data_IF_597000942946
#
_entry.id   IF_597000942946
#
_cell.length_a   1.000
_cell.length_b   1.000
_cell.length_c   1.000
_cell.angle_alpha   90.00
_cell.angle_beta   90.00
_cell.angle_gamma   90.00
#
_symmetry.space_group_name_H-M   'P 1'
#
loop_
_entity.id
_entity.type
_entity.pdbx_description
1 polymer ?
#
# COMPACT_ATOMS: atom_id res chain seq x y z
N UNK A 1 16.39 22.04 -5.71
CA UNK A 1 16.99 20.29 -6.09
C UNK A 1 17.76 20.59 -6.71
N UNK A 2 18.93 20.60 -6.83
CA UNK A 2 19.96 20.37 -8.08
C UNK A 2 19.64 19.45 -9.23
N UNK A 3 19.42 19.95 -10.42
CA UNK A 3 19.70 18.88 -11.12
C UNK A 3 20.50 18.13 -11.45
N UNK A 4 20.62 16.59 -11.13
CA UNK A 4 21.79 15.66 -11.16
C UNK A 4 22.01 15.45 -12.92
N UNK A 5 23.64 16.41 -12.61
CA UNK A 5 23.58 16.33 -14.49
C UNK A 5 23.86 14.87 -15.03
N UNK A 6 23.41 14.27 -15.29
CA UNK A 6 23.39 12.70 -15.94
C UNK A 6 24.04 13.19 -17.49
N UNK A 7 25.26 12.78 -17.75
CA UNK A 7 25.34 12.81 -19.07
C UNK A 7 24.82 12.00 -20.14
N UNK A 8 24.52 13.01 -21.58
CA UNK A 8 23.50 12.65 -22.88
C UNK A 8 24.32 11.57 -23.07
N UNK A 9 24.49 10.66 -22.62
CA UNK A 9 25.10 9.31 -23.37
C UNK A 9 24.47 8.69 -22.70
N UNK A 10 24.26 7.07 -23.12
CA UNK A 10 23.35 5.85 -23.11
C UNK A 10 24.01 5.14 -21.78
N UNK A 11 25.55 5.85 -21.83
CA UNK A 11 26.22 4.74 -20.67
C UNK A 11 25.66 6.05 -19.24
N UNK A 12 25.80 7.41 -19.56
CA UNK A 12 25.28 7.99 -17.96
C UNK A 12 23.96 7.70 -18.13
N UNK A 13 23.20 7.24 -19.13
CA UNK A 13 21.57 7.43 -18.05
C UNK A 13 21.62 5.82 -17.56
N UNK A 14 22.37 4.65 -18.19
CA UNK A 14 22.27 3.59 -17.51
C UNK A 14 23.28 3.54 -16.09
N UNK A 15 24.28 4.33 -16.33
CA UNK A 15 24.83 4.57 -14.96
C UNK A 15 23.92 5.38 -14.05
N UNK A 16 23.12 6.50 -14.18
CA UNK A 16 22.42 6.87 -13.19
C UNK A 16 20.61 5.97 -12.95
N UNK A 17 20.51 4.77 -13.50
CA UNK A 17 19.24 4.32 -13.56
C UNK A 17 19.20 3.69 -11.83
N UNK A 18 20.45 3.62 -11.50
CA UNK A 18 20.40 2.45 -10.32
C UNK A 18 20.40 3.60 -8.25
N UNK A 19 21.12 4.38 -9.04
CA UNK A 19 20.29 5.47 -7.81
C UNK A 19 19.08 5.87 -7.99
N UNK A 20 18.67 6.46 -9.58
CA UNK A 20 17.37 7.01 -9.40
C UNK A 20 16.74 6.14 -8.44
N UNK A 21 16.30 4.41 -9.46
CA UNK A 21 15.68 3.79 -8.51
C UNK A 21 15.54 3.41 -7.30
N UNK A 22 16.48 3.18 -6.66
CA UNK A 22 17.05 2.93 -5.20
C UNK A 22 16.52 4.42 -4.38
N UNK A 23 16.38 5.71 -5.21
CA UNK A 23 15.37 6.71 -4.30
C UNK A 23 14.41 6.35 -4.68
N UNK A 24 13.66 6.01 -5.99
CA UNK A 24 12.40 5.64 -5.75
C UNK A 24 11.76 4.60 -4.88
N UNK A 25 12.65 3.48 -4.60
CA UNK A 25 12.38 2.36 -3.48
C UNK A 25 11.88 2.67 -2.38
N UNK A 26 12.90 4.11 -2.01
CA UNK A 26 12.34 4.47 -0.64
C UNK A 26 11.75 5.13 -0.58
N UNK A 27 11.34 6.52 -1.10
CA UNK A 27 10.42 7.29 -1.24
C UNK A 27 8.88 7.36 -1.79
N UNK A 28 8.86 6.15 -2.81
CA UNK A 28 7.60 5.98 -3.11
C UNK A 28 6.99 5.06 -2.90
N UNK A 29 5.69 5.11 -2.21
CA UNK A 29 4.72 3.65 -1.44
C UNK A 29 5.46 2.48 -2.46
N UNK A 30 5.20 2.17 -3.41
CA UNK A 30 5.13 1.31 -4.91
C UNK A 30 6.22 1.63 -5.89
N UNK A 31 7.23 1.53 -6.23
CA UNK A 31 7.79 1.17 -7.76
C UNK A 31 6.79 -0.03 -8.13
N UNK A 32 5.48 0.71 -9.05
CA UNK A 32 5.36 0.02 -10.13
C UNK A 32 5.76 -0.10 -11.13
N UNK A 33 5.66 -1.50 -11.91
CA UNK A 33 6.90 -1.93 -13.21
C UNK A 33 6.37 -0.90 -14.42
N UNK A 34 5.07 -1.16 -14.60
CA UNK A 34 4.51 0.06 -15.53
C UNK A 34 4.32 1.53 -15.72
N UNK A 35 5.01 2.05 -14.62
CA UNK A 35 5.37 3.28 -14.06
C UNK A 35 6.80 3.77 -14.43
N UNK A 36 7.57 2.60 -15.36
CA UNK A 36 9.00 3.00 -15.37
C UNK A 36 8.87 3.17 -17.25
N UNK A 37 10.18 3.84 -17.45
CA UNK A 37 10.54 3.58 -19.09
C UNK A 37 11.11 2.15 -19.64
N UNK A 38 11.35 2.51 -20.45
CA UNK A 38 11.24 0.57 -21.10
C UNK A 38 13.20 0.30 -20.89
N UNK A 39 13.81 1.25 -20.35
CA UNK A 39 15.35 1.13 -20.24
C UNK A 39 15.21 0.90 -18.68
N UNK A 40 14.61 1.63 -17.95
CA UNK A 40 14.30 1.47 -16.49
C UNK A 40 13.44 0.28 -15.70
N UNK A 41 12.56 0.00 -16.61
CA UNK A 41 11.69 -1.69 -16.54
C UNK A 41 12.89 -2.50 -17.08
N UNK A 42 13.35 -2.93 -18.08
CA UNK A 42 14.26 -3.79 -17.84
C UNK A 42 15.41 -4.26 -17.29
N UNK A 43 16.22 -3.04 -16.55
CA UNK A 43 17.08 -3.07 -16.09
C UNK A 43 16.19 -3.41 -14.30
N UNK A 44 14.93 -2.34 -14.10
CA UNK A 44 14.24 -3.08 -12.56
C UNK A 44 14.34 -4.23 -12.55
N UNK A 45 13.26 -5.09 -13.68
CA UNK A 45 13.13 -6.65 -13.42
C UNK A 45 14.03 -7.64 -13.11
N UNK A 46 15.23 -7.18 -13.77
CA UNK A 46 16.49 -8.16 -13.37
C UNK A 46 17.25 -7.55 -11.63
N UNK A 47 16.76 -6.30 -11.41
CA UNK A 47 17.59 -6.07 -10.36
C UNK A 47 16.90 -5.69 -9.42
N UNK A 48 14.96 -5.82 -9.26
CA UNK A 48 14.71 -5.33 -8.23
C UNK A 48 14.95 -6.24 -6.47
N UNK A 49 14.99 -7.61 -7.08
CA UNK A 49 15.33 -8.21 -5.82
C UNK A 49 17.00 -7.56 -4.86
N UNK A 50 17.66 -8.02 -6.15
CA UNK A 50 19.16 -7.28 -5.33
C UNK A 50 19.44 -5.95 -4.61
N UNK A 51 18.50 -5.33 -5.47
CA UNK A 51 18.35 -3.66 -4.76
C UNK A 51 17.33 -3.37 -3.39
N UNK A 52 16.55 -4.08 -3.61
CA UNK A 52 15.32 -4.24 -2.40
C UNK A 52 15.96 -4.74 -1.34
N UNK A 53 16.86 -5.95 -1.25
CA UNK A 53 17.48 -6.84 -0.50
C UNK A 53 18.70 -5.52 0.57
N UNK A 54 19.59 -5.00 -0.45
CA UNK A 54 20.36 -4.01 -0.08
C UNK A 54 19.83 -3.20 0.95
N UNK A 55 18.54 -2.22 0.72
CA UNK A 55 17.93 -1.43 0.60
C UNK A 55 17.17 -1.74 2.24
N UNK A 56 16.68 -2.86 2.14
CA UNK A 56 16.45 -3.67 3.76
C UNK A 56 17.51 -3.45 4.63
N UNK A 57 18.80 -3.87 4.48
CA UNK A 57 19.43 -4.67 4.88
C UNK A 57 20.13 -2.58 6.06
N UNK A 58 19.98 -1.71 4.91
CA UNK A 58 20.42 -0.17 5.67
C UNK A 58 19.76 -0.18 5.86
N UNK A 59 18.30 0.00 5.92
CA UNK A 59 17.41 0.93 6.51
C UNK A 59 16.28 0.19 7.49
N UNK A 60 16.54 -0.96 7.63
CA UNK A 60 15.50 -1.79 8.18
C UNK A 60 13.80 -2.42 7.52
N UNK A 61 13.97 -1.60 6.57
CA UNK A 61 12.26 -1.71 6.22
C UNK A 61 12.36 -3.49 5.10
N UNK A 62 11.28 -3.69 5.14
CA UNK A 62 10.83 -5.38 4.65
C UNK A 62 10.40 -4.74 3.32
N UNK A 63 10.87 -5.91 2.46
CA UNK A 63 10.74 -6.14 0.77
C UNK A 63 9.45 -6.59 0.64
N UNK A 64 8.35 -6.15 -0.10
CA UNK A 64 7.30 -6.87 -0.44
C UNK A 64 7.27 -6.78 -1.64
N UNK A 65 8.05 -8.28 -2.70
CA UNK A 65 8.01 -8.29 -4.05
C UNK A 65 6.98 -8.94 -4.67
N UNK A 66 6.18 -8.20 -5.98
CA UNK A 66 5.08 -8.65 -6.50
C UNK A 66 5.06 -8.54 -7.82
N UNK A 67 3.90 -8.76 -8.54
CA UNK A 67 3.71 -9.08 -10.43
C UNK A 67 3.94 -7.42 -10.67
N UNK A 68 2.99 -6.90 -9.98
CA UNK A 68 2.86 -5.59 -10.79
C UNK A 68 4.34 -4.52 -10.19
N UNK A 69 5.02 -4.83 -9.27
CA UNK A 69 6.13 -4.08 -8.65
C UNK A 69 7.02 -4.27 -7.10
N UNK A 70 7.36 -3.25 -6.60
CA UNK A 70 7.82 -3.86 -5.18
C UNK A 70 7.80 -2.64 -4.62
N UNK A 71 7.52 -2.81 -3.24
CA UNK A 71 7.24 -1.81 -1.73
C UNK A 71 8.20 -2.26 -0.75
N UNK A 72 9.25 -0.80 -0.06
CA UNK A 72 9.50 -1.30 0.88
C UNK A 72 8.58 -0.64 2.17
N UNK A 73 8.56 -1.87 2.80
CA UNK A 73 7.44 -1.21 4.01
C UNK A 73 8.22 -1.12 5.30
N UNK A 74 7.67 -0.21 6.27
CA UNK A 74 8.11 0.12 7.58
C UNK A 74 6.95 -0.94 8.46
N UNK A 75 7.39 -2.04 8.76
CA UNK A 75 6.71 -2.52 9.47
C UNK A 75 6.32 -1.99 11.16
N UNK A 76 7.92 -1.07 11.65
CA UNK A 76 7.68 -0.38 12.41
C UNK A 76 7.22 0.74 12.60
N UNK A 77 6.44 1.54 11.56
CA UNK A 77 6.05 2.83 11.87
C UNK A 77 6.62 3.93 12.00
N UNK A 78 7.82 3.93 11.97
CA UNK A 78 9.02 5.15 12.03
C UNK A 78 9.29 5.99 11.18
N UNK A 79 9.13 5.38 9.86
CA UNK A 79 9.84 6.20 8.90
C UNK A 79 8.47 6.62 7.83
N UNK A 80 7.27 5.89 7.77
CA UNK A 80 6.52 6.28 7.32
C UNK A 80 5.23 7.58 7.20
N UNK A 81 5.49 8.69 6.94
CA UNK A 81 4.20 9.85 7.31
C UNK A 81 2.82 9.46 6.95
N UNK A 82 2.58 8.19 6.46
CA UNK A 82 0.79 7.70 6.34
C UNK A 82 1.04 6.47 6.49
N UNK A 83 0.36 5.70 7.75
CA UNK A 83 0.17 4.54 8.41
C UNK A 83 -0.88 3.65 7.36
N UNK A 84 -0.90 2.99 6.98
CA UNK A 84 -1.85 1.52 7.15
C UNK A 84 -1.76 0.48 7.22
N UNK A 85 -2.73 -0.66 8.11
CA UNK A 85 -3.58 0.24 8.95
C UNK A 85 -3.05 1.05 10.33
N UNK A 86 -3.94 1.83 10.52
CA UNK A 86 -4.16 2.82 11.62
C UNK A 86 -5.12 3.21 12.49
N UNK A 87 -4.96 3.78 13.67
CA UNK A 87 -6.22 3.98 14.22
C UNK A 87 -7.23 5.16 13.84
N UNK A 88 -8.37 5.00 14.34
CA UNK A 88 -9.43 6.17 14.25
C UNK A 88 -10.13 5.90 13.35
N UNK A 89 -11.22 6.77 12.67
CA UNK A 89 -12.32 6.89 12.27
C UNK A 89 -11.66 7.25 10.62
N UNK A 90 -10.50 7.79 10.23
CA UNK A 90 -9.83 8.05 8.82
C UNK A 90 -9.45 6.94 8.54
N UNK A 91 -8.67 6.29 9.13
CA UNK A 91 -8.12 4.95 9.08
C UNK A 91 -8.87 4.12 8.91
N UNK A 92 -9.64 3.69 9.81
CA UNK A 92 -10.40 2.77 9.10
C UNK A 92 -11.72 2.80 8.20
N UNK A 93 -11.98 3.78 7.88
CA UNK A 93 -12.44 4.07 6.63
C UNK A 93 -12.23 3.91 5.25
N UNK A 94 -10.44 4.28 5.35
CA UNK A 94 -9.40 4.00 4.61
C UNK A 94 -8.98 2.63 4.37
N UNK A 95 -9.56 1.76 5.52
CA UNK A 95 -9.23 0.15 5.18
C UNK A 95 -10.59 -0.20 4.60
N UNK A 96 -11.95 0.20 4.66
CA UNK A 96 -12.95 -0.30 4.52
C UNK A 96 -13.23 0.17 2.90
N UNK A 97 -12.83 1.14 2.40
CA UNK A 97 -12.99 1.63 1.12
C UNK A 97 -11.57 0.41 0.03
N UNK A 98 -10.26 0.21 0.55
CA UNK A 98 -9.21 -0.18 0.28
C UNK A 98 -9.67 -1.51 0.05
N UNK A 99 -10.45 -2.24 1.08
CA UNK A 99 -11.20 -3.29 1.07
C UNK A 99 -12.19 -3.54 -0.08
N UNK A 100 -13.25 -2.84 -0.38
CA UNK A 100 -13.70 -2.59 -0.90
C UNK A 100 -13.78 -2.61 -2.67
N UNK A 101 -12.51 -1.31 -2.61
CA UNK A 101 -12.23 -1.28 -4.21
C UNK A 101 -11.03 -3.16 -4.27
N UNK A 102 -10.54 -3.55 -3.80
CA UNK A 102 -9.44 -4.57 -3.87
C UNK A 102 -10.74 -5.78 -4.08
N UNK A 103 -11.45 -5.91 -3.47
CA UNK A 103 -12.33 -6.94 -3.91
C UNK A 103 -13.20 -6.71 -4.73
N UNK A 104 -13.91 -5.64 -5.25
CA UNK A 104 -13.98 -5.28 -7.35
C UNK A 104 -13.04 -6.02 -7.85
N UNK A 105 -12.01 -5.43 -7.92
CA UNK A 105 -10.89 -5.72 -8.81
C UNK A 105 -10.34 -7.57 -9.08
N UNK A 106 -10.64 -8.11 -7.60
CA UNK A 106 -10.89 -9.24 -7.71
C UNK A 106 -11.66 -10.10 -8.48
N UNK A 107 -13.39 -9.47 -8.43
CA UNK A 107 -14.31 -10.42 -9.30
C UNK A 107 -14.09 -9.38 -10.97
N UNK A 108 -12.89 -8.76 -11.41
CA UNK A 108 -12.78 -8.59 -12.12
C UNK A 108 -13.57 -6.87 -12.87
N UNK A 109 -13.65 -5.98 -11.60
CA UNK A 109 -14.46 -5.12 -11.64
C UNK A 109 -13.39 -3.68 -11.51
N UNK A 110 -12.39 -3.72 -12.80
CA UNK A 110 -11.32 -2.67 -12.53
C UNK A 110 -11.53 -1.25 -12.85
N UNK A 111 -12.97 -0.85 -13.01
CA UNK A 111 -13.24 0.64 -13.56
C UNK A 111 -13.62 1.43 -12.29
N UNK A 112 -12.61 2.49 -12.97
CA UNK A 112 -12.60 4.36 -11.90
C UNK A 112 -13.76 4.23 -11.24
N UNK A 113 -14.24 4.12 -10.05
CA UNK A 113 -15.33 4.97 -9.17
C UNK A 113 -15.27 6.42 -9.10
N UNK A 114 -16.33 7.11 -8.99
CA UNK A 114 -16.70 8.37 -8.43
C UNK A 114 -16.73 8.86 -7.21
N UNK A 115 -16.63 9.93 -6.46
CA UNK A 115 -15.87 10.36 -5.64
C UNK A 115 -17.42 10.28 -5.10
N UNK A 116 -18.54 10.73 -5.49
CA UNK A 116 -20.02 10.04 -4.90
C UNK A 116 -19.93 8.70 -4.60
N UNK A 117 -19.75 7.51 -5.41
CA UNK A 117 -19.94 6.06 -5.25
C UNK A 117 -19.16 5.71 -4.42
N UNK A 118 -17.80 6.73 -3.53
CA UNK A 118 -17.44 6.47 -2.70
C UNK A 118 -18.02 6.63 -1.38
N UNK A 119 -18.32 7.95 -1.72
CA UNK A 119 -19.29 8.36 -0.68
C UNK A 119 -20.65 7.72 -0.66
N UNK A 120 -21.16 7.57 -1.30
CA UNK A 120 -22.50 6.30 -0.96
C UNK A 120 -21.87 5.13 -0.52
N UNK A 121 -20.98 4.79 -0.78
CA UNK A 121 -20.60 3.50 0.46
C UNK A 121 -20.30 3.87 1.65
N UNK A 122 -19.42 4.83 1.80
CA UNK A 122 -19.21 5.22 3.43
C UNK A 122 -20.55 5.57 4.08
N UNK A 123 -21.48 6.46 3.43
CA UNK A 123 -22.39 6.46 3.83
C UNK A 123 -23.50 4.65 4.83
N UNK A 124 -23.20 4.06 3.70
CA UNK A 124 -24.15 2.59 3.66
C UNK A 124 -22.91 2.12 5.10
N UNK A 125 -21.58 2.20 5.35
CA UNK A 125 -20.67 1.33 5.89
C UNK A 125 -20.88 2.44 7.52
N UNK A 126 -21.37 3.48 7.56
CA UNK A 126 -21.58 4.11 8.67
C UNK A 126 -22.73 3.36 9.93
N UNK A 127 -23.99 2.38 9.01
CA UNK A 127 -25.10 2.04 9.64
C UNK A 127 -24.48 0.76 10.41
N UNK A 128 -23.17 0.01 9.71
CA UNK A 128 -22.42 -1.49 10.53
C UNK A 128 -21.44 -0.96 11.17
N UNK A 129 -19.98 0.45 11.04
CA UNK A 129 -19.29 0.76 11.64
C UNK A 129 -19.63 2.13 12.56
N UNK A 130 -20.34 2.45 12.28
CA UNK A 130 -20.62 4.20 12.80
C UNK A 130 -20.23 4.36 14.26
N UNK A 131 -20.54 2.80 15.15
CA UNK A 131 -20.24 2.98 16.33
C UNK A 131 -19.18 3.05 16.94
N UNK A 132 -18.09 2.99 15.79
CA UNK A 132 -16.67 2.84 16.20
C UNK A 132 -16.15 4.68 15.14
N UNK A 133 -17.12 5.47 14.60
CA UNK A 133 -16.08 6.55 14.30
C UNK A 133 -17.05 8.04 15.25
N UNK A 134 -16.22 8.69 14.95
CA UNK A 134 -16.18 9.81 15.58
C UNK A 134 -18.00 10.77 15.29
N UNK A 135 -18.40 11.82 16.07
CA UNK A 135 -19.30 11.57 15.72
C UNK A 135 -19.84 12.49 14.74
N UNK A 136 -19.08 13.26 14.04
CA UNK A 136 -19.06 14.31 13.12
C UNK A 136 -19.06 13.62 11.64
N UNK A 137 -18.09 12.19 11.71
CA UNK A 137 -17.89 11.49 10.35
C UNK A 137 -19.08 11.22 10.43
N UNK A 138 -20.47 10.75 10.84
CA UNK A 138 -21.57 10.20 11.02
C UNK A 138 -23.06 11.03 11.04
N UNK A 139 -22.72 12.16 10.20
CA UNK A 139 -23.49 13.47 10.52
C UNK A 139 -23.64 12.89 9.06
N UNK A 140 -25.02 13.19 8.47
CA UNK A 140 -25.31 13.14 7.36
C UNK A 140 -24.65 14.49 6.22
N UNK A 141 -24.21 14.03 5.29
CA UNK A 141 -23.42 14.56 4.13
C UNK A 141 -22.11 14.40 4.66
N UNK A 142 -21.28 14.11 6.01
CA UNK A 142 -19.93 13.98 6.13
C UNK A 142 -19.46 12.79 5.62
N UNK A 143 -20.40 11.94 5.02
CA UNK A 143 -19.59 10.91 4.15
C UNK A 143 -18.98 11.30 2.67
N UNK A 144 -18.72 12.50 2.62
CA UNK A 144 -18.34 13.49 1.12
C UNK A 144 -16.70 13.89 1.91
N UNK A 145 -17.00 14.37 3.01
CA UNK A 145 -15.47 14.63 3.44
C UNK A 145 -14.99 13.80 3.65
N UNK A 146 -15.40 12.67 4.64
CA UNK A 146 -14.55 11.25 4.26
C UNK A 146 -14.74 10.86 3.54
N UNK A 147 -14.86 10.48 2.38
CA UNK A 147 -14.34 9.90 1.19
C UNK A 147 -13.44 11.02 0.81
N UNK A 148 -13.32 12.28 0.60
CA UNK A 148 -12.21 13.14 -0.24
C UNK A 148 -10.72 12.65 0.74
N UNK A 149 -10.88 12.72 1.76
CA UNK A 149 -10.03 12.35 2.61
C UNK A 149 -9.31 11.14 2.91
N UNK A 150 -10.42 10.27 2.56
CA UNK A 150 -9.73 8.53 2.33
C UNK A 150 -9.14 8.67 0.99
N UNK A 151 -9.60 9.04 0.24
CA UNK A 151 -9.03 9.20 -1.16
C UNK A 151 -8.22 9.97 -1.31
N UNK A 152 -7.52 10.84 -0.53
CA UNK A 152 -6.71 11.55 -0.27
C UNK A 152 -5.61 10.36 -0.10
N UNK A 153 -5.57 10.22 1.16
CA UNK A 153 -4.53 8.89 1.86
C UNK A 153 -4.42 7.89 1.03
N UNK A 154 -5.51 7.07 0.21
CA UNK A 154 -4.82 5.92 -0.74
C UNK A 154 -4.23 6.26 -2.32
N UNK A 155 -4.74 7.77 -2.28
CA UNK A 155 -3.49 8.42 -3.44
C UNK A 155 -2.36 8.47 -2.66
N UNK A 156 -1.71 9.13 -1.83
CA UNK A 156 -0.56 9.06 -1.06
C UNK A 156 0.20 7.79 -0.71
N UNK A 157 -0.72 6.56 -1.00
CA UNK A 157 -0.47 5.31 -0.61
C UNK A 157 0.08 4.68 -1.79
N UNK A 158 -0.19 5.36 -3.53
CA UNK A 158 -0.17 4.59 -4.57
C UNK A 158 -1.26 3.80 -4.46
N UNK A 159 -2.04 3.67 -4.12
CA UNK A 159 -3.10 2.69 -4.34
C UNK A 159 -4.13 2.73 -5.05
N UNK A 160 -4.71 4.16 -5.46
CA UNK A 160 -5.41 4.44 -6.14
C UNK A 160 -4.70 5.59 -7.32
N UNK A 161 -4.90 6.10 -8.69
CA UNK A 161 -4.97 6.96 -8.93
C UNK A 161 -6.16 7.86 -9.40
N UNK A 162 -5.74 9.02 -9.57
CA UNK A 162 -7.09 10.31 -9.38
C UNK A 162 -7.23 10.72 -11.02
N UNK A 163 -8.00 10.85 -11.55
CA UNK A 163 -8.44 11.48 -12.93
C UNK A 163 -10.09 11.60 -12.55
N UNK A 164 -10.46 13.55 -13.01
CA UNK A 164 -11.49 13.68 -13.20
C UNK A 164 -12.88 13.07 -12.21
N UNK A 165 -11.73 13.43 -10.80
CA UNK A 165 -13.25 13.31 -9.49
C UNK A 165 -13.33 11.48 -9.99
N UNK A 166 -12.23 11.00 -10.13
CA UNK A 166 -12.62 8.86 -10.42
C UNK A 166 -10.94 8.88 -9.43
N UNK A 167 -11.47 7.33 -8.83
CA UNK A 167 -10.90 6.68 -8.58
C UNK A 167 -10.23 5.62 -8.90
N UNK A 168 -9.27 5.58 -10.18
CA UNK A 168 -8.92 4.24 -10.00
C UNK A 168 -7.96 3.28 -9.20
N UNK A 169 -8.69 2.23 -9.26
CA UNK A 169 -7.76 1.62 -7.76
C UNK A 169 -6.88 1.05 -8.96
N UNK A 170 -5.19 0.71 -7.91
CA UNK A 170 -4.24 0.48 -8.49
C UNK A 170 -3.62 -1.00 -8.28
N UNK A 171 -3.10 -2.12 -8.91
CA UNK A 171 -2.80 -3.63 -8.31
C UNK A 171 -2.26 -3.48 -7.01
N UNK A 172 -1.34 -2.45 -6.48
CA UNK A 172 -1.05 -3.41 -4.81
C UNK A 172 -2.29 -3.36 -3.87
N UNK A 173 -3.33 -2.48 -4.21
CA UNK A 173 -4.40 -2.63 -3.52
C UNK A 173 -5.34 -3.97 -3.06
N UNK A 174 -4.69 -4.71 -4.00
CA UNK A 174 -5.34 -6.17 -3.48
C UNK A 174 -4.50 -6.84 -2.46
N UNK A 175 -3.67 -6.19 -1.74
CA UNK A 175 -3.04 -6.75 -0.43
C UNK A 175 -4.50 -6.33 0.74
N UNK A 176 -5.50 -5.46 0.60
CA UNK A 176 -6.28 -5.38 1.31
C UNK A 176 -7.36 -5.99 1.39
N UNK A 177 -7.27 -6.95 0.15
CA UNK A 177 -8.36 -8.05 -0.40
C UNK A 177 -8.50 -9.27 0.76
N UNK A 178 -9.36 -8.72 1.58
CA UNK A 178 -9.67 -10.03 2.49
C UNK A 178 -9.98 -11.16 2.27
N UNK A 179 -9.23 -12.35 2.38
CA UNK A 179 -9.68 -13.69 2.07
C UNK A 179 -10.42 -14.35 3.47
N UNK A 180 -10.73 -15.60 2.84
CA UNK A 180 -11.28 -16.25 4.02
C UNK A 180 -10.44 -16.30 5.43
N UNK A 181 -10.96 -15.62 6.45
CA UNK A 181 -9.99 -15.58 7.77
C UNK A 181 -9.59 -17.12 7.59
N UNK A 182 -8.78 -17.78 7.80
CA UNK A 182 -7.93 -18.33 8.14
C UNK A 182 -7.40 -18.06 9.93
N UNK A 183 -8.10 -18.73 10.89
CA UNK A 183 -7.48 -18.93 12.10
C UNK A 183 -6.64 -19.57 12.23
N UNK A 184 -5.07 -19.29 12.30
CA UNK A 184 -3.91 -19.55 12.01
C UNK A 184 -3.67 -19.59 14.16
N UNK A 185 -4.11 -20.94 14.54
CA UNK A 185 -4.27 -20.98 15.93
C UNK A 185 -2.30 -20.89 16.62
N UNK A 186 -2.01 -20.09 17.06
CA UNK A 186 -0.83 -20.07 17.71
C UNK A 186 -0.52 -21.02 18.48
N UNK A 187 0.53 -22.10 18.40
CA UNK A 187 0.32 -22.89 19.29
C UNK A 187 1.67 -22.65 20.08
N UNK A 188 1.45 -21.81 21.81
CA UNK A 188 2.73 -21.67 22.36
C UNK A 188 3.42 -22.23 22.34
N UNK A 189 5.07 -21.89 22.46
CA UNK A 189 6.33 -23.09 22.46
C UNK A 189 6.57 -22.93 24.24
N UNK A 190 5.75 -24.29 24.59
CA UNK A 190 5.92 -24.58 25.82
C UNK A 190 5.07 -25.93 26.35
N UNK A 191 5.38 -26.51 25.13
CA UNK A 191 4.71 -28.15 25.61
C UNK A 191 5.24 -29.55 25.26
N UNK A 192 6.60 -28.87 25.21
CA UNK A 192 7.77 -29.67 25.19
C UNK A 192 8.41 -30.05 26.20
N UNK A 193 7.35 -31.22 26.95
CA UNK A 193 7.77 -31.38 28.16
C UNK A 193 9.07 -31.56 28.80
N UNK A 194 8.97 -30.79 29.79
CA UNK A 194 10.13 -31.63 31.04
C UNK A 194 9.35 -33.16 31.40
N UNK A 195 10.44 -34.04 31.06
CA UNK A 195 10.75 -35.71 30.96
C UNK A 195 11.91 -35.60 32.06
N UNK A 196 11.33 -35.81 33.76
CA UNK A 196 11.44 -35.79 34.68
C UNK A 196 12.67 -37.19 34.72
N UNK A 197 14.05 -37.00 35.26
CA UNK A 197 14.85 -37.35 35.86
C UNK A 197 13.89 -38.47 37.74
N UNK A 198 13.89 -39.57 37.30
CA UNK A 198 13.81 -40.33 38.34
C UNK A 198 14.23 -42.25 38.18
N UNK A 199 15.04 -42.63 39.03
CA UNK A 199 15.84 -43.82 38.96
C UNK A 199 16.80 -44.00 37.96
#
# INVERSE_FOLDING_TARGET
LAAEHVADSDEGRRTALRPRLARRLLDDPVVYTDSLDADAQAYFVNQRGPMAARLCDATGLAAEQRAEGVALTDEAGTLSDVAMPAEGTDAHATLLVAEHLASRMRVGERGALTDEAIAAFLRDATDRYGRFWRKTAREPGAERELAQLVLERLGKLQLVAREDGRARPLPAIARFALGEAELVQRVPPDAAGSTGALF
#
